data_IF_381022945623
#
_entry.id   IF_381022945623
#
_cell.length_a   1.000
_cell.length_b   1.000
_cell.length_c   1.000
_cell.angle_alpha   90.00
_cell.angle_beta   90.00
_cell.angle_gamma   90.00
#
_symmetry.space_group_name_H-M   'P 1'
#
loop_
_entity.id
_entity.type
_entity.pdbx_description
1 polymer ?
#
# COMPACT_ATOMS: atom_id res chain seq x y z
N UNK A 1 -2.84 45.98 -15.65
CA UNK A 1 -4.03 44.96 -16.23
C UNK A 1 -3.25 43.65 -15.63
N UNK A 2 -3.58 42.91 -14.47
CA UNK A 2 -3.15 41.69 -13.98
C UNK A 2 -3.79 40.79 -14.89
N UNK A 3 -3.36 40.23 -15.75
CA UNK A 3 -3.57 38.86 -16.37
C UNK A 3 -3.82 37.50 -15.23
N UNK A 4 -5.15 37.07 -15.49
CA UNK A 4 -5.67 36.29 -14.33
C UNK A 4 -5.42 34.86 -14.97
N UNK A 5 -4.01 34.42 -14.80
CA UNK A 5 -3.65 33.10 -15.09
C UNK A 5 -4.15 32.30 -14.44
N UNK A 6 -5.45 31.32 -15.68
CA UNK A 6 -6.04 30.02 -15.46
C UNK A 6 -5.34 28.90 -15.17
N UNK A 7 -5.02 28.35 -14.18
CA UNK A 7 -4.11 27.35 -13.75
C UNK A 7 -3.91 26.65 -15.21
N UNK A 8 -3.43 26.72 -16.01
CA UNK A 8 -2.98 25.69 -17.14
C UNK A 8 -3.00 24.18 -16.33
N UNK A 9 -4.24 23.74 -17.31
CA UNK A 9 -4.01 21.91 -16.66
C UNK A 9 -2.99 21.28 -17.31
N UNK A 10 -1.92 20.94 -16.41
CA UNK A 10 -0.87 20.68 -17.05
C UNK A 10 -0.97 18.61 -18.06
N UNK A 11 -1.64 18.73 -18.37
CA UNK A 11 -1.41 17.41 -19.76
C UNK A 11 0.41 16.79 -19.52
N UNK A 12 0.23 15.72 -18.95
CA UNK A 12 1.33 15.06 -18.40
C UNK A 12 2.30 14.66 -17.73
N UNK A 13 1.73 14.87 -16.55
CA UNK A 13 2.56 14.19 -15.28
C UNK A 13 1.58 13.30 -14.76
N UNK A 14 1.92 12.02 -14.63
CA UNK A 14 1.40 11.05 -14.44
C UNK A 14 0.93 11.31 -12.60
N UNK A 15 0.10 11.03 -12.32
CA UNK A 15 -0.33 10.88 -10.78
C UNK A 15 0.02 9.87 -10.01
N UNK A 16 0.57 10.52 -8.45
CA UNK A 16 1.49 9.01 -7.98
C UNK A 16 0.04 8.51 -7.81
N UNK A 17 -1.12 8.32 -7.13
CA UNK A 17 -2.31 7.86 -6.84
C UNK A 17 -1.74 6.68 -8.15
N UNK A 18 -2.21 7.13 -9.11
CA UNK A 18 -1.76 6.06 -10.62
C UNK A 18 -1.32 5.03 -10.53
N UNK A 19 0.23 5.47 -10.23
CA UNK A 19 1.62 4.70 -10.31
C UNK A 19 1.02 3.90 -8.94
N UNK A 20 0.64 4.20 -7.59
CA UNK A 20 0.72 2.98 -6.86
C UNK A 20 -0.43 2.30 -6.84
N UNK A 21 -1.61 2.80 -7.44
CA UNK A 21 -2.96 1.41 -7.79
C UNK A 21 -2.03 0.86 -9.25
N UNK A 22 -1.56 0.97 -9.38
CA UNK A 22 -0.78 0.12 -10.85
C UNK A 22 0.38 -0.37 -9.95
N UNK A 23 1.04 -0.18 -9.57
CA UNK A 23 1.90 -1.02 -8.81
C UNK A 23 1.47 -2.33 -7.48
N UNK A 24 0.30 -1.43 -6.68
CA UNK A 24 -0.57 -2.80 -6.04
C UNK A 24 -1.06 -3.47 -7.07
N UNK A 25 -1.56 -3.64 -8.28
CA UNK A 25 -2.09 -4.11 -9.61
C UNK A 25 -1.36 -5.44 -9.36
N UNK A 26 -0.30 -4.92 -10.08
CA UNK A 26 1.00 -5.52 -10.82
C UNK A 26 1.77 -6.79 -10.04
N UNK A 27 1.89 -6.12 -8.53
CA UNK A 27 2.43 -6.86 -7.11
C UNK A 27 1.08 -8.29 -7.12
N UNK A 28 0.42 -7.62 -7.03
CA UNK A 28 -0.80 -8.53 -6.95
C UNK A 28 -0.94 -9.72 -8.01
N UNK A 29 -1.11 -9.25 -9.11
CA UNK A 29 -1.08 -10.41 -10.25
C UNK A 29 0.29 -11.49 -10.39
N UNK A 30 1.35 -10.64 -9.96
CA UNK A 30 2.47 -11.54 -10.24
C UNK A 30 2.55 -12.22 -8.81
N UNK A 31 2.41 -12.34 -7.95
CA UNK A 31 2.02 -12.59 -6.47
C UNK A 31 1.47 -14.14 -7.10
N UNK A 32 -0.01 -14.42 -7.95
CA UNK A 32 -0.21 -15.39 -8.34
C UNK A 32 -0.12 -16.21 -8.82
N UNK A 33 1.34 -16.05 -9.42
CA UNK A 33 1.51 -16.94 -10.38
C UNK A 33 3.18 -17.34 -9.39
N UNK A 34 3.45 -16.76 -8.51
CA UNK A 34 4.11 -17.27 -7.44
C UNK A 34 3.97 -18.61 -6.12
N UNK A 35 2.84 -18.17 -5.97
CA UNK A 35 1.76 -19.37 -4.89
C UNK A 35 1.77 -20.95 -5.44
N UNK A 36 1.72 -21.30 -6.74
CA UNK A 36 1.13 -22.65 -6.93
C UNK A 36 2.54 -23.53 -6.27
N UNK A 37 4.13 -23.11 -6.19
CA UNK A 37 5.09 -23.74 -5.89
C UNK A 37 5.42 -23.85 -4.64
N UNK A 38 5.16 -22.86 -3.62
CA UNK A 38 5.52 -22.68 -2.11
C UNK A 38 5.30 -24.10 -1.80
N UNK A 39 4.55 -25.15 -1.45
CA UNK A 39 4.48 -26.02 -0.94
C UNK A 39 4.86 -27.01 -0.73
N UNK A 40 6.06 -27.36 -2.32
CA UNK A 40 6.99 -28.24 -1.78
C UNK A 40 8.09 -28.09 -1.09
N UNK A 41 8.68 -29.71 -0.66
CA UNK A 41 10.16 -28.79 0.28
C UNK A 41 10.83 -28.67 -0.48
N UNK A 42 11.56 -27.56 -0.53
CA UNK A 42 12.58 -27.28 -1.00
C UNK A 42 12.28 -25.98 -1.88
N UNK A 43 11.09 -25.33 -1.65
CA UNK A 43 10.44 -24.69 -2.88
C UNK A 43 10.90 -23.30 -2.44
N UNK A 44 11.07 -22.49 -3.62
CA UNK A 44 11.17 -20.92 -3.22
C UNK A 44 9.94 -20.76 -2.81
N UNK A 45 10.54 -19.61 -1.85
CA UNK A 45 9.25 -18.61 -0.94
C UNK A 45 8.25 -17.96 -2.34
N UNK A 46 7.09 -18.11 -1.95
CA UNK A 46 6.51 -16.90 -2.87
C UNK A 46 6.65 -15.66 -2.77
N UNK A 47 6.22 -14.90 -3.77
CA UNK A 47 6.68 -13.15 -3.61
C UNK A 47 5.71 -12.58 -2.72
N UNK A 48 4.66 -12.69 -2.33
CA UNK A 48 4.19 -12.71 -1.04
C UNK A 48 4.82 -12.88 0.15
N UNK A 49 5.41 -13.65 0.70
CA UNK A 49 5.98 -14.13 1.80
C UNK A 49 7.58 -13.43 1.93
N UNK A 50 7.94 -13.28 1.07
CA UNK A 50 9.20 -12.44 -0.02
C UNK A 50 8.93 -10.62 0.53
N UNK A 51 8.05 -10.21 0.40
CA UNK A 51 7.40 -8.68 0.43
C UNK A 51 6.75 -8.52 1.23
N UNK A 52 5.61 -9.49 2.24
CA UNK A 52 5.91 -9.15 3.33
C UNK A 52 6.37 -8.83 4.97
N UNK A 53 5.74 -8.25 5.72
CA UNK A 53 6.35 -7.88 6.94
C UNK A 53 5.82 -8.92 7.82
N UNK A 54 6.99 -9.85 8.66
CA UNK A 54 6.56 -10.77 9.12
C UNK A 54 7.77 -11.07 10.53
N UNK A 55 7.16 -11.21 11.46
CA UNK A 55 7.61 -11.34 13.00
C UNK A 55 9.12 -12.25 13.04
N UNK A 56 9.20 -13.47 12.13
CA UNK A 56 10.22 -13.75 11.97
C UNK A 56 11.09 -13.90 10.92
N UNK A 57 11.00 -12.90 10.05
CA UNK A 57 11.92 -12.13 9.29
C UNK A 57 12.22 -10.59 9.18
N UNK A 58 12.20 -10.34 10.28
CA UNK A 58 12.71 -8.64 10.41
C UNK A 58 13.91 -8.16 10.13
N UNK A 59 15.05 -8.71 9.75
CA UNK A 59 15.99 -8.47 9.20
C UNK A 59 15.69 -8.55 7.64
N UNK A 60 14.18 -8.48 6.73
CA UNK A 60 14.17 -7.97 5.64
C UNK A 60 13.64 -6.73 5.58
N UNK A 61 14.54 -5.72 5.61
CA UNK A 61 14.30 -4.16 5.84
C UNK A 61 13.58 -3.77 4.99
N UNK A 62 13.29 -3.93 3.19
CA UNK A 62 12.62 -3.67 2.26
C UNK A 62 11.26 -4.37 2.80
N UNK A 63 10.95 -5.53 3.50
CA UNK A 63 9.59 -5.41 4.43
C UNK A 63 8.75 -4.58 4.77
N UNK A 64 9.02 -3.51 5.46
CA UNK A 64 8.59 -2.55 6.12
C UNK A 64 8.27 -1.29 5.23
N UNK A 65 8.60 -1.45 3.82
CA UNK A 65 7.51 -0.89 2.46
C UNK A 65 6.73 -1.83 2.09
N UNK A 66 7.39 -2.97 1.86
CA UNK A 66 6.94 -3.55 0.21
C UNK A 66 5.67 -4.48 0.91
N UNK A 67 5.40 -4.54 2.50
CA UNK A 67 4.49 -5.14 2.47
C UNK A 67 2.81 -4.29 2.47
N UNK A 68 3.15 -2.78 2.12
CA UNK A 68 2.12 -2.14 1.42
C UNK A 68 1.45 -2.42 0.00
N UNK A 69 2.38 -2.98 -0.85
CA UNK A 69 1.78 -3.30 -1.98
C UNK A 69 1.33 -4.79 -2.42
N UNK A 70 1.34 -5.63 -1.33
CA UNK A 70 0.99 -6.97 -1.05
C UNK A 70 -0.59 -7.14 -0.73
N UNK A 71 -1.56 -7.68 -1.18
CA UNK A 71 -2.75 -8.13 -0.93
C UNK A 71 -3.14 -9.69 -0.86
N UNK A 72 -3.77 -10.09 -0.28
CA UNK A 72 -4.45 -11.56 -0.17
C UNK A 72 -4.57 -11.96 -1.83
N UNK A 73 -4.46 -13.18 -1.63
CA UNK A 73 -4.33 -13.85 -3.03
C UNK A 73 -6.08 -13.86 -3.69
N UNK A 74 -6.67 -14.21 -4.74
CA UNK A 74 -7.98 -14.62 -5.32
C UNK A 74 -8.84 -15.48 -4.13
N UNK A 75 -8.08 -16.78 -3.87
CA UNK A 75 -8.54 -17.58 -3.50
C UNK A 75 -9.11 -18.12 -2.04
N UNK A 76 -8.52 -16.75 -1.53
CA UNK A 76 -8.55 -16.45 0.72
C UNK A 76 -10.31 -15.69 -0.05
N UNK A 77 -10.81 -15.90 1.55
CA UNK A 77 -12.11 -15.32 2.12
C UNK A 77 -12.13 -13.85 1.96
N UNK A 78 -11.49 -12.95 1.55
CA UNK A 78 -11.24 -11.55 1.56
C UNK A 78 -10.45 -10.84 0.25
N UNK A 79 -10.09 -12.25 -1.14
CA UNK A 79 -8.85 -11.67 -1.55
C UNK A 79 -9.18 -10.58 -2.63
N UNK A 80 -9.97 -10.75 -3.24
CA UNK A 80 -10.00 -9.78 -4.18
C UNK A 80 -11.02 -8.71 -3.97
N UNK A 81 -12.10 -7.97 -2.46
CA UNK A 81 -12.01 -7.34 -2.11
C UNK A 81 -11.42 -6.49 -1.26
N UNK A 82 -10.45 -7.29 -0.52
CA UNK A 82 -9.01 -6.35 0.23
C UNK A 82 -8.88 -5.33 -0.84
N UNK A 83 -8.09 -5.97 -1.73
CA UNK A 83 -7.53 -4.86 -3.04
C UNK A 83 -8.62 -4.38 -3.47
N UNK A 84 -9.20 -4.68 -4.05
CA UNK A 84 -10.81 -3.70 -4.46
C UNK A 84 -10.98 -2.40 -3.53
N UNK A 85 -10.50 -2.95 -2.29
CA UNK A 85 -11.30 -1.71 -1.56
C UNK A 85 -10.58 -1.07 -1.33
N UNK A 86 -9.11 -1.24 -1.38
CA UNK A 86 -7.84 -0.38 -0.95
C UNK A 86 -7.95 0.50 -2.39
N UNK A 87 -7.79 -0.32 -3.43
CA UNK A 87 -7.39 0.73 -4.58
C UNK A 87 -8.54 1.83 -5.23
N UNK A 88 -10.09 1.23 -4.90
CA UNK A 88 -11.20 2.22 -4.97
C UNK A 88 -10.63 3.35 -3.83
N UNK A 89 -10.47 3.29 -2.84
CA UNK A 89 -10.39 4.37 -1.66
C UNK A 89 -9.46 5.26 -1.95
N UNK A 90 -7.94 4.75 -2.45
CA UNK A 90 -6.79 5.03 -2.95
C UNK A 90 -6.89 6.24 -4.39
N UNK A 91 -7.78 5.57 -4.82
CA UNK A 91 -8.33 6.10 -6.20
C UNK A 91 -9.45 7.44 -6.20
N UNK A 92 -9.85 7.43 -5.40
CA UNK A 92 -11.33 8.12 -5.23
C UNK A 92 -10.60 9.84 -3.85
N UNK A 93 -10.35 9.28 -3.30
CA UNK A 93 -9.93 9.88 -1.95
C UNK A 93 -8.35 10.60 -1.46
N UNK A 94 -7.43 9.12 -2.77
CA UNK A 94 -5.47 9.63 -2.94
C UNK A 94 -5.82 10.98 -3.88
N UNK A 95 -6.47 10.85 -5.18
CA UNK A 95 -6.19 11.94 -5.92
C UNK A 95 -6.66 13.44 -5.95
N UNK A 96 -7.53 13.85 -4.98
CA UNK A 96 -7.88 14.89 -4.43
C UNK A 96 -6.91 15.31 -3.45
N UNK A 97 -6.33 14.42 -2.37
CA UNK A 97 -5.61 14.65 -1.41
C UNK A 97 -3.95 14.92 -2.36
N UNK A 98 -3.46 14.18 -3.26
CA UNK A 98 -2.38 14.35 -4.03
C UNK A 98 -2.74 15.93 -4.84
N UNK A 99 -3.68 16.19 -5.04
CA UNK A 99 -3.96 17.78 -5.57
C UNK A 99 -3.75 18.76 -4.42
N UNK A 100 -4.14 18.47 -3.34
CA UNK A 100 -3.97 19.56 -2.52
C UNK A 100 -2.49 19.65 -1.91
N UNK A 101 -1.78 18.42 -1.56
CA UNK A 101 -0.59 18.81 -0.78
C UNK A 101 0.56 19.22 -2.27
N UNK A 102 0.22 18.41 -3.61
CA UNK A 102 1.24 18.17 -4.31
C UNK A 102 2.21 16.71 -4.16
N UNK A 103 2.58 16.55 -5.63
CA UNK A 103 3.00 14.90 -5.73
C UNK A 103 4.23 14.72 -4.66
N UNK A 104 4.99 15.59 -4.69
CA UNK A 104 6.28 15.87 -3.81
C UNK A 104 5.98 14.48 -1.86
N UNK A 105 5.01 16.24 -1.30
CA UNK A 105 4.31 15.43 -0.11
C UNK A 105 3.24 14.51 0.26
N UNK A 106 2.43 14.32 -1.08
CA UNK A 106 1.80 13.30 -0.98
C UNK A 106 2.36 12.04 -0.75
N UNK A 107 3.34 11.99 -1.57
CA UNK A 107 4.37 10.73 -1.73
C UNK A 107 5.45 10.28 -0.45
N UNK A 108 5.62 11.45 0.38
CA UNK A 108 6.15 11.30 1.37
C UNK A 108 5.09 10.87 2.12
N UNK A 109 4.01 11.48 2.63
CA UNK A 109 2.80 11.08 3.32
C UNK A 109 2.39 9.47 2.76
N UNK A 110 2.02 9.40 1.93
CA UNK A 110 1.67 7.67 1.38
C UNK A 110 2.97 6.42 2.51
N UNK A 111 4.43 6.78 2.04
CA UNK A 111 5.11 6.10 2.65
C UNK A 111 5.69 6.26 3.80
N UNK A 112 5.19 7.34 4.46
CA UNK A 112 5.51 7.58 5.75
C UNK A 112 4.58 6.85 6.45
N UNK A 113 3.34 6.85 6.00
CA UNK A 113 2.10 6.16 6.88
C UNK A 113 2.42 4.68 6.37
N UNK A 114 2.84 4.31 5.03
CA UNK A 114 3.40 2.66 5.04
C UNK A 114 4.41 2.10 6.53
N UNK A 115 5.29 3.22 6.51
CA UNK A 115 6.29 2.63 7.50
C UNK A 115 6.18 3.33 9.30
N UNK A 116 4.69 3.94 9.09
CA UNK A 116 4.08 3.82 10.64
C UNK A 116 3.25 3.34 11.14
N UNK A 117 2.32 2.95 10.17
CA UNK A 117 1.59 1.22 10.45
C UNK A 117 2.11 0.30 10.36
N UNK A 118 3.26 -0.17 9.72
CA UNK A 118 3.49 -1.33 10.00
C UNK A 118 4.22 -1.51 11.49
N UNK A 119 5.43 -0.40 11.66
CA UNK A 119 5.66 -0.14 13.16
C UNK A 119 4.79 -0.31 14.31
N UNK A 120 3.65 0.22 14.01
CA UNK A 120 2.90 0.40 14.68
C UNK A 120 2.19 -1.06 15.14
N UNK A 121 1.73 -1.79 14.00
CA UNK A 121 1.51 -3.26 13.77
C UNK A 121 2.26 -4.20 15.08
N UNK A 122 3.83 -3.72 14.43
CA UNK A 122 4.75 -4.86 15.10
C UNK A 122 4.82 -4.34 16.79
N UNK A 123 4.84 -3.08 16.69
CA UNK A 123 4.99 -3.13 18.64
C UNK A 123 3.76 -3.71 18.80
N UNK A 124 2.71 -3.44 18.77
CA UNK A 124 1.26 -3.54 19.24
C UNK A 124 1.05 -5.62 19.11
N UNK A 125 1.69 -6.23 17.97
CA UNK A 125 1.78 -7.33 18.13
C UNK A 125 2.85 -8.18 19.32
N UNK A 126 3.79 -8.05 19.17
CA UNK A 126 5.49 -8.22 19.79
C UNK A 126 4.30 -7.79 21.32
N UNK A 127 3.95 -6.69 22.15
CA UNK A 127 3.44 -6.67 23.11
C UNK A 127 2.12 -7.13 23.36
N UNK A 128 0.82 -8.00 23.14
CA UNK A 128 0.51 -8.39 23.04
C UNK A 128 -0.36 -9.77 22.56
N UNK A 129 0.83 -10.44 21.52
CA UNK A 129 0.83 -11.93 21.13
C UNK A 129 1.82 -12.22 20.79
N UNK A 130 1.74 -13.64 20.67
CA UNK A 130 2.89 -14.77 20.54
C UNK A 130 3.04 -15.50 19.47
N UNK A 131 4.04 -15.75 18.53
CA UNK A 131 3.59 -16.97 17.59
C UNK A 131 4.43 -16.08 16.01
N UNK A 132 4.47 -16.75 15.28
CA UNK A 132 4.26 -16.40 13.85
C UNK A 132 3.46 -15.35 12.95
N UNK A 133 3.42 -14.17 12.80
CA UNK A 133 2.23 -12.92 11.54
C UNK A 133 2.61 -12.63 10.82
N UNK A 134 1.76 -12.28 10.02
CA UNK A 134 2.56 -11.78 8.47
C UNK A 134 1.57 -10.31 8.53
N UNK A 135 2.32 -9.18 7.77
CA UNK A 135 1.70 -8.07 8.05
C UNK A 135 1.62 -7.94 6.21
N UNK A 136 0.39 -7.55 5.64
CA UNK A 136 0.20 -7.46 4.14
C UNK A 136 -0.89 -5.96 3.86
N UNK A 137 -1.32 -5.37 2.80
CA UNK A 137 -1.68 -4.65 2.66
C UNK A 137 -1.65 -3.02 2.41
N UNK A 138 -1.68 -2.37 1.66
CA UNK A 138 -2.12 -1.03 1.48
C UNK A 138 -2.63 -0.58 2.82
N UNK A 139 -3.73 -0.93 3.08
CA UNK A 139 -4.80 -0.56 4.31
C UNK A 139 -4.31 0.53 5.26
N UNK A 140 -3.33 0.61 5.75
CA UNK A 140 -2.91 1.08 6.48
C UNK A 140 -2.45 2.65 6.15
N UNK A 141 -2.03 2.87 4.94
CA UNK A 141 -1.27 4.17 4.41
C UNK A 141 -2.49 4.51 3.67
N UNK A 142 -3.68 3.57 3.00
CA UNK A 142 -5.19 4.02 2.45
C UNK A 142 -6.17 4.98 3.73
N UNK A 143 -5.95 3.83 5.03
CA UNK A 143 -6.69 4.55 5.76
C UNK A 143 -6.54 5.89 6.51
N UNK A 144 -4.81 6.21 6.56
CA UNK A 144 -4.24 7.56 6.88
C UNK A 144 -4.50 8.54 5.70
N UNK A 145 -4.95 7.90 4.13
CA UNK A 145 -5.43 9.02 3.64
C UNK A 145 -7.01 9.24 3.57
N UNK A 146 -7.36 8.57 3.49
CA UNK A 146 -8.73 8.41 4.36
C UNK A 146 -9.34 9.80 5.46
N UNK A 147 -8.32 9.53 6.18
CA UNK A 147 -8.09 10.43 7.63
C UNK A 147 -7.98 11.88 7.30
N UNK A 148 -6.84 12.33 6.40
CA UNK A 148 -6.01 13.12 5.92
C UNK A 148 -7.41 13.84 4.72
N UNK A 149 -7.94 12.82 4.16
CA UNK A 149 -9.05 13.66 3.16
C UNK A 149 -10.47 14.11 3.89
N UNK A 150 -10.50 13.37 4.79
CA UNK A 150 -11.80 14.28 5.96
C UNK A 150 -11.59 15.53 7.04
N UNK A 151 -9.90 15.70 6.79
CA UNK A 151 -9.42 16.70 7.40
C UNK A 151 -9.44 17.93 6.49
N UNK A 152 -9.02 17.70 4.83
CA UNK A 152 -8.80 18.59 3.84
C UNK A 152 -10.02 18.99 3.84
N UNK A 153 -11.22 18.17 3.80
CA UNK A 153 -12.60 18.43 2.68
C UNK A 153 -13.61 18.40 4.27
N UNK A 154 -13.64 19.09 5.02
CA UNK A 154 -14.75 19.01 5.86
C UNK A 154 -16.18 19.01 5.61
#
# INVERSE_FOLDING_TARGET
>A
EPRSGVPGFQFGQQSVVTSLVVANVIVWVLSMFTQGGAQAEGAIPSLDTWLSLSTNRLYFLWSYITYGFVHAPIGSRDGIWHIAGNMITLWFLGRPVEQRLGRSEFTKFYFASILVSGLGWLVLYLAFDSGVASLMGASGAVSAVVVLFIFLYP
#
